data_IF_680369262621
#
_entry.id   IF_680369262621
#
_cell.length_a   1.000
_cell.length_b   1.000
_cell.length_c   1.000
_cell.angle_alpha   90.00
_cell.angle_beta   90.00
_cell.angle_gamma   90.00
#
_symmetry.space_group_name_H-M   'P 1'
#
loop_
_entity.id
_entity.type
_entity.pdbx_description
1 polymer ?
#
# COMPACT_ATOMS: atom_id res chain seq x y z
N UNK A 1 2.41 -11.54 -6.81
CA UNK A 1 2.28 -11.53 -5.48
C UNK A 1 2.00 -10.30 -5.40
N UNK A 2 0.43 -9.91 -4.80
CA UNK A 2 0.48 -8.94 -4.23
C UNK A 2 1.07 -8.15 -3.19
N UNK A 3 1.75 -6.79 -3.22
CA UNK A 3 1.89 -6.05 -2.33
C UNK A 3 1.13 -5.48 -1.32
N UNK A 4 0.70 -5.42 -0.22
CA UNK A 4 -0.06 -4.82 0.65
C UNK A 4 0.51 -3.62 1.03
N UNK A 5 0.13 -2.33 0.47
CA UNK A 5 0.44 -0.64 0.58
C UNK A 5 -0.05 0.22 1.73
N UNK A 6 0.53 0.99 2.07
CA UNK A 6 -0.05 1.76 2.76
C UNK A 6 0.01 3.45 2.21
N UNK A 7 -0.98 4.41 1.73
CA UNK A 7 -0.86 5.40 1.27
C UNK A 7 -0.63 6.21 1.81
N UNK A 8 -0.09 7.50 2.42
CA UNK A 8 0.10 8.53 3.06
C UNK A 8 -0.53 9.90 2.56
N UNK A 9 -1.87 10.43 2.25
CA UNK A 9 -2.25 11.26 1.90
C UNK A 9 -2.51 12.46 2.49
N UNK A 10 -1.67 13.63 2.09
CA UNK A 10 -1.95 15.07 3.53
C UNK A 10 -3.29 14.92 3.82
N UNK A 11 -3.37 15.64 4.84
CA UNK A 11 -4.78 15.97 5.75
C UNK A 11 -5.89 15.10 5.61
N UNK A 12 -5.35 13.18 5.15
CA UNK A 12 -6.40 12.62 5.33
C UNK A 12 -6.00 11.39 5.78
N UNK A 13 -7.25 10.12 6.11
CA UNK A 13 -6.87 9.17 7.21
C UNK A 13 -5.67 8.48 5.87
N UNK A 14 -4.45 7.74 6.41
CA UNK A 14 -4.32 6.57 5.73
C UNK A 14 -5.02 5.46 4.67
N UNK A 15 -4.30 5.15 3.83
CA UNK A 15 -5.08 4.66 2.91
C UNK A 15 -4.72 3.01 2.66
N UNK A 16 -4.88 1.86 3.08
CA UNK A 16 -4.36 0.73 3.26
C UNK A 16 -5.22 -0.07 1.43
N UNK A 17 -4.08 -0.71 1.11
CA UNK A 17 -4.66 -1.25 -0.40
C UNK A 17 -3.66 -2.55 -0.71
N UNK A 18 -3.88 -3.15 -1.72
CA UNK A 18 -3.06 -4.03 -2.43
C UNK A 18 -2.60 -3.75 -4.06
N UNK A 19 -1.17 -3.67 -4.19
CA UNK A 19 -0.86 -3.33 -5.49
C UNK A 19 -0.03 -4.63 -6.10
N UNK A 20 -0.05 -4.49 -7.60
CA UNK A 20 0.30 -5.66 -8.60
C UNK A 20 2.19 -5.91 -8.35
N UNK A 21 2.15 -4.17 -8.77
CA UNK A 21 3.59 -3.84 -8.96
C UNK A 21 3.52 -2.50 -8.33
N UNK A 22 5.30 -2.47 -7.70
CA UNK A 22 5.36 -1.41 -6.96
C UNK A 22 5.81 -0.40 -8.40
N UNK A 23 5.41 0.68 -7.71
CA UNK A 23 5.27 2.27 -9.09
C UNK A 23 7.27 2.40 -8.93
N UNK A 24 7.51 2.37 -10.26
CA UNK A 24 8.66 2.91 -10.82
C UNK A 24 8.70 4.16 -10.67
N UNK A 25 10.41 4.59 -11.16
CA UNK A 25 10.60 6.21 -10.64
C UNK A 25 9.71 7.17 -11.91
N UNK A 26 9.42 6.72 -13.10
CA UNK A 26 8.59 6.99 -13.95
C UNK A 26 7.19 7.14 -13.95
N UNK A 27 6.91 6.43 -13.32
CA UNK A 27 5.16 6.40 -13.04
C UNK A 27 4.56 7.55 -12.58
N UNK A 28 3.33 7.95 -13.12
CA UNK A 28 3.12 9.12 -12.02
C UNK A 28 1.69 9.03 -11.09
N UNK A 29 1.32 7.54 -11.08
CA UNK A 29 0.16 7.08 -10.70
C UNK A 29 0.28 5.77 -9.93
N UNK A 30 -0.42 5.44 -8.73
CA UNK A 30 -0.45 3.85 -8.41
C UNK A 30 -1.64 3.21 -8.09
N UNK A 31 -2.22 2.29 -8.77
CA UNK A 31 -3.44 1.18 -9.13
C UNK A 31 -3.61 0.79 -7.62
N UNK A 32 -4.74 1.17 -6.80
CA UNK A 32 -4.57 0.40 -5.40
C UNK A 32 -5.80 -0.16 -5.42
N UNK A 33 -5.64 -1.84 -4.93
CA UNK A 33 -7.29 -2.67 -5.08
C UNK A 33 -7.71 -3.02 -3.37
N UNK A 34 -9.02 -2.94 -3.45
CA UNK A 34 -9.59 -3.06 -2.07
C UNK A 34 -9.11 -1.86 -1.35
N UNK A 35 -9.09 -0.86 -1.55
CA UNK A 35 -8.67 0.46 -0.77
C UNK A 35 -9.53 0.70 0.55
N UNK A 36 -9.09 0.90 1.63
CA UNK A 36 -9.89 0.70 2.67
C UNK A 36 -8.82 1.74 3.30
N UNK A 37 -9.54 2.60 5.43
CA UNK A 37 -8.64 3.06 6.17
C UNK A 37 -8.01 2.26 6.59
N UNK A 38 -6.51 2.73 7.29
CA UNK A 38 -5.66 1.82 7.73
C UNK A 38 -6.32 0.89 8.90
N UNK A 39 -7.92 1.26 9.34
CA UNK A 39 -8.40 0.81 10.66
C UNK A 39 -8.93 -0.25 10.05
N UNK A 40 -9.61 -0.12 8.73
CA UNK A 40 -10.56 -1.07 7.77
C UNK A 40 -11.48 -0.82 7.54
N UNK A 41 -12.03 0.33 7.64
CA UNK A 41 -13.41 1.02 7.72
C UNK A 41 -13.05 1.69 6.31
N UNK A 42 -14.30 1.84 5.74
CA UNK A 42 -14.67 2.44 3.90
C UNK A 42 -14.36 4.24 4.09
N UNK A 43 -13.30 4.48 3.07
CA UNK A 43 -13.07 5.76 2.80
C UNK A 43 -14.20 6.35 2.38
N UNK A 44 -14.53 7.25 3.08
CA UNK A 44 -15.65 8.21 3.04
C UNK A 44 -15.96 9.73 2.09
N UNK A 45 -14.85 9.57 0.96
CA UNK A 45 -14.95 9.95 0.05
C UNK A 45 -15.01 9.01 -1.35
N UNK A 46 -15.68 7.54 -1.06
CA UNK A 46 -15.12 6.94 -2.19
C UNK A 46 -16.43 5.80 -2.40
N UNK A 47 -16.70 5.94 -3.41
CA UNK A 47 -17.90 4.82 -4.20
C UNK A 47 -17.60 3.15 -3.18
N UNK A 48 -19.08 2.92 -2.64
CA UNK A 48 -19.15 2.08 -1.98
C UNK A 48 -18.31 0.50 -2.61
N UNK A 49 -19.18 0.56 -4.02
CA UNK A 49 -18.91 -0.27 -4.86
C UNK A 49 -17.37 -0.07 -5.88
N UNK A 50 -16.88 0.47 -5.18
CA UNK A 50 -15.25 0.80 -5.56
C UNK A 50 -13.93 -0.42 -5.47
N UNK A 51 -13.85 -0.95 -6.15
CA UNK A 51 -13.12 -2.01 -5.90
C UNK A 51 -11.58 -2.02 -6.39
N UNK A 52 -10.80 -0.70 -7.26
CA UNK A 52 -9.61 -0.21 -7.21
C UNK A 52 -9.81 1.37 -8.22
N UNK A 53 -8.68 2.10 -7.14
CA UNK A 53 -8.39 3.15 -7.55
C UNK A 53 -7.15 3.53 -7.98
N UNK A 54 -7.17 4.53 -8.75
CA UNK A 54 -5.79 4.97 -9.31
C UNK A 54 -5.78 6.69 -8.41
N UNK A 55 -4.34 6.67 -8.16
CA UNK A 55 -4.29 7.92 -6.71
C UNK A 55 -2.67 8.40 -7.55
N UNK A 56 -2.83 10.29 -8.10
CA UNK A 56 -1.51 10.09 -8.62
C UNK A 56 -0.64 10.34 -7.61
N UNK A 57 0.88 9.79 -7.67
CA UNK A 57 1.80 10.06 -7.13
C UNK A 57 2.65 11.52 -6.23
N UNK A 58 1.87 12.19 -6.91
CA UNK A 58 2.15 13.55 -6.84
C UNK A 58 1.33 14.40 -5.75
N UNK A 59 0.33 13.04 -4.91
CA UNK A 59 -0.65 13.67 -4.02
C UNK A 59 -0.69 13.02 -3.12
N UNK A 60 0.46 11.82 -3.19
CA UNK A 60 1.13 10.74 -1.74
C UNK A 60 2.13 11.52 -1.17
N UNK A 61 2.08 11.48 0.20
CA UNK A 61 3.41 11.97 0.87
C UNK A 61 4.37 11.30 1.22
N UNK A 62 4.04 9.39 1.02
CA UNK A 62 4.96 8.36 1.00
C UNK A 62 4.42 7.17 0.80
N UNK A 63 4.59 6.04 0.79
CA UNK A 63 4.29 4.68 0.77
C UNK A 63 4.70 3.59 1.86
N UNK A 64 4.06 3.08 2.39
CA UNK A 64 4.09 1.89 3.43
C UNK A 64 4.49 0.41 2.33
N UNK A 65 5.38 -0.21 2.56
CA UNK A 65 5.30 -1.81 1.92
C UNK A 65 5.41 -2.24 2.98
N UNK A 66 4.12 -3.25 2.96
CA UNK A 66 3.94 -4.41 4.16
C UNK A 66 4.47 -5.49 3.48
N UNK A 67 5.51 -5.62 4.18
CA UNK A 67 6.15 -7.25 3.57
C UNK A 67 5.38 -8.74 4.03
N UNK A 68 5.45 -9.57 3.06
CA UNK A 68 4.97 -10.90 3.21
C UNK A 68 5.92 -11.34 4.28
N UNK A 69 5.02 -11.81 5.40
CA UNK A 69 5.83 -12.03 6.53
C UNK A 69 6.60 -13.57 6.51
N UNK A 70 7.47 -13.77 5.44
CA UNK A 70 8.09 -14.93 5.01
C UNK A 70 9.88 -14.18 4.90
N UNK A 71 10.27 -13.39 4.59
CA UNK A 71 11.51 -12.82 4.65
C UNK A 71 12.56 -12.58 5.95
N UNK A 72 11.82 -12.52 7.35
CA UNK A 72 12.79 -12.61 8.44
C UNK A 72 12.83 -14.01 9.12
N UNK A 73 13.54 -14.39 8.23
CA UNK A 73 14.11 -16.21 7.82
C UNK A 73 15.93 -16.05 7.25
N UNK A 74 16.25 -15.45 7.72
CA UNK A 74 18.33 -15.34 7.94
C UNK A 74 18.62 -14.85 9.17
N UNK A 75 18.93 -15.09 10.03
CA UNK A 75 20.45 -15.20 10.63
C UNK A 75 20.76 -16.16 11.35
N UNK A 76 21.18 -17.15 10.73
CA UNK A 76 21.88 -18.54 11.33
C UNK A 76 23.10 -18.24 11.88
N UNK A 77 23.25 -18.40 13.68
CA UNK A 77 24.45 -18.09 14.37
C UNK A 77 24.53 -19.73 14.09
N UNK A 78 25.83 -20.62 14.09
CA UNK A 78 26.19 -21.63 13.92
C UNK A 78 27.62 -21.32 14.54
N UNK A 79 28.23 -21.43 15.61
CA UNK A 79 29.07 -21.28 16.56
C UNK A 79 29.49 -23.06 17.32
N UNK A 80 30.39 -23.22 16.61
CA UNK A 80 31.81 -24.46 16.76
C UNK A 80 32.34 -23.93 18.27
#
# INVERSE_FOLDING_TARGET
MSFTVILHIPNEASVAGEVEELPKPSDNIIVVTNPRQKDGKDLHYIDQGTVRVIWPLSKVSFIEILGDSEEEKIIGFVRE
#
